data_IF_199193150909
#
_entry.id   IF_199193150909
#
_cell.length_a   1.000
_cell.length_b   1.000
_cell.length_c   1.000
_cell.angle_alpha   90.00
_cell.angle_beta   90.00
_cell.angle_gamma   90.00
#
_symmetry.space_group_name_H-M   'P 1'
#
loop_
_entity.id
_entity.type
_entity.pdbx_description
1 polymer ?
#
# COMPACT_ATOMS: atom_id res chain seq x y z
N UNK A 1 -23.56 1.62 13.55
CA UNK A 1 -22.63 2.43 14.02
C UNK A 1 -21.59 2.82 12.98
N UNK A 2 -21.46 2.96 11.85
CA UNK A 2 -19.84 3.50 11.23
C UNK A 2 -18.90 3.72 12.01
N UNK A 3 -18.07 3.73 12.89
CA UNK A 3 -16.47 4.03 12.82
C UNK A 3 -16.24 4.65 11.80
N UNK A 4 -16.11 6.23 11.84
CA UNK A 4 -14.92 7.07 10.98
C UNK A 4 -13.90 6.63 10.68
N UNK A 5 -13.31 6.05 10.15
CA UNK A 5 -11.94 5.48 10.07
C UNK A 5 -11.31 6.66 9.80
N UNK A 6 -11.17 8.05 9.75
CA UNK A 6 -9.89 8.86 9.67
C UNK A 6 -8.78 8.10 10.25
N UNK A 7 -7.96 8.97 9.05
CA UNK A 7 -6.35 8.57 8.75
C UNK A 7 -5.61 7.59 9.80
N UNK A 8 -5.38 6.30 9.96
CA UNK A 8 -4.64 5.84 10.89
C UNK A 8 -4.08 6.56 11.70
N UNK A 9 -4.59 6.58 13.16
CA UNK A 9 -3.79 8.20 14.22
C UNK A 9 -2.30 8.14 13.87
N UNK A 10 -2.10 9.32 13.34
CA UNK A 10 -0.76 9.75 13.45
C UNK A 10 0.09 10.02 14.40
N UNK A 11 -0.65 10.18 15.74
CA UNK A 11 0.43 9.94 17.01
C UNK A 11 0.89 8.84 17.03
N UNK A 12 0.43 7.65 16.35
CA UNK A 12 1.16 6.62 16.14
C UNK A 12 2.50 6.02 15.46
N UNK A 13 3.03 7.45 14.50
CA UNK A 13 3.80 7.47 13.55
C UNK A 13 4.52 8.48 14.39
N UNK A 14 4.30 9.10 15.05
CA UNK A 14 5.67 10.30 15.58
C UNK A 14 6.68 9.35 16.01
N UNK A 15 7.65 10.20 15.62
CA UNK A 15 9.13 9.88 15.81
C UNK A 15 9.44 8.29 14.97
N UNK A 16 8.53 8.03 13.73
CA UNK A 16 9.25 6.98 12.94
C UNK A 16 9.54 7.17 11.57
N UNK A 17 10.98 6.53 11.54
CA UNK A 17 11.65 6.50 9.52
C UNK A 17 11.06 6.38 8.99
N UNK A 18 10.46 5.75 9.09
CA UNK A 18 9.61 4.12 7.65
C UNK A 18 8.65 3.79 7.95
N UNK A 19 7.55 3.61 7.31
CA UNK A 19 6.60 3.13 7.10
C UNK A 19 5.91 2.02 6.47
N UNK A 20 6.03 0.83 6.77
CA UNK A 20 6.14 -0.86 5.73
C UNK A 20 4.40 -1.00 5.71
N UNK A 21 3.81 -1.57 4.54
CA UNK A 21 2.84 -1.87 4.86
C UNK A 21 2.69 -3.25 4.50
N UNK A 22 2.19 -4.29 4.59
CA UNK A 22 2.00 -5.73 4.16
C UNK A 22 0.58 -6.06 4.39
N UNK A 23 -0.46 -5.02 4.12
CA UNK A 23 -1.39 -5.25 4.20
C UNK A 23 -2.28 -6.00 2.71
N UNK A 24 -3.10 -7.18 3.33
CA UNK A 24 -3.96 -8.09 1.92
C UNK A 24 -5.30 -8.00 2.13
N UNK A 25 -6.25 -7.79 1.32
CA UNK A 25 -7.49 -7.31 1.58
C UNK A 25 -8.23 -7.08 0.03
N UNK A 26 -9.19 -6.74 0.45
CA UNK A 26 -10.24 -5.90 -0.74
C UNK A 26 -9.58 -4.77 -0.98
N UNK A 27 -10.84 -4.17 -2.00
CA UNK A 27 -10.71 -2.43 -2.55
C UNK A 27 -10.22 -1.61 -1.19
N UNK A 28 -11.08 -1.97 -0.44
CA UNK A 28 -11.39 -0.99 0.97
C UNK A 28 -10.15 -1.30 1.45
N UNK A 29 -9.60 -2.97 1.71
CA UNK A 29 -7.98 -2.64 1.91
C UNK A 29 -6.85 -2.11 1.69
N UNK A 30 -7.16 -2.00 0.21
CA UNK A 30 -5.72 -2.21 -0.78
C UNK A 30 -5.86 -0.49 -1.14
N UNK A 31 -7.13 -0.02 -1.18
CA UNK A 31 -7.05 0.95 -1.83
C UNK A 31 -7.21 2.47 -1.01
N UNK A 32 -8.58 2.38 0.01
CA UNK A 32 -8.66 3.22 1.35
C UNK A 32 -7.75 3.40 2.83
N UNK A 33 -7.10 2.26 2.55
CA UNK A 33 -6.53 1.61 3.48
C UNK A 33 -5.19 2.12 3.03
N UNK A 34 -4.03 2.05 2.14
CA UNK A 34 -3.17 2.80 2.09
C UNK A 34 -3.20 4.00 1.67
N UNK A 35 -4.27 4.65 1.29
CA UNK A 35 -4.47 5.89 1.34
C UNK A 35 -4.19 6.60 3.01
N UNK A 36 -5.06 6.21 3.31
CA UNK A 36 -5.06 6.59 5.07
C UNK A 36 -3.94 6.59 5.51
N UNK A 37 -3.29 5.29 5.54
CA UNK A 37 -2.13 4.90 6.34
C UNK A 37 -0.83 6.17 5.39
N UNK A 38 -0.41 6.28 4.23
CA UNK A 38 0.19 7.30 3.62
C UNK A 38 0.26 9.08 4.09
N UNK A 39 -1.32 9.24 4.36
CA UNK A 39 -1.89 10.61 4.38
C UNK A 39 -1.37 10.39 6.00
N UNK A 40 -1.42 9.55 6.96
CA UNK A 40 -1.05 9.90 8.25
C UNK A 40 0.14 9.59 8.21
N UNK A 41 1.15 8.88 7.97
CA UNK A 41 2.50 8.95 7.54
C UNK A 41 2.42 10.41 7.07
N UNK A 42 2.33 11.22 6.36
CA UNK A 42 2.34 12.27 6.14
C UNK A 42 2.39 13.45 6.69
N UNK A 43 0.90 13.28 7.65
CA UNK A 43 0.73 14.29 9.16
C UNK A 43 1.92 14.11 9.96
N UNK A 44 2.38 13.10 10.44
CA UNK A 44 3.33 12.42 11.16
C UNK A 44 4.67 12.75 10.81
N UNK A 45 4.99 13.45 9.52
CA UNK A 45 6.63 13.64 8.90
C UNK A 45 7.64 12.52 8.73
N UNK A 46 7.11 11.42 8.37
CA UNK A 46 7.31 10.02 8.01
C UNK A 46 8.37 10.17 6.59
N UNK A 47 9.51 9.93 6.41
CA UNK A 47 9.88 10.74 5.59
C UNK A 47 10.37 9.50 4.64
N UNK A 48 9.98 8.03 4.42
CA UNK A 48 10.05 6.86 3.95
C UNK A 48 8.81 5.66 4.28
N UNK A 49 8.23 5.72 2.83
CA UNK A 49 6.74 5.02 3.06
C UNK A 49 7.57 3.41 1.77
N UNK A 50 6.74 2.09 2.57
CA UNK A 50 6.72 1.21 2.00
C UNK A 50 5.49 0.75 1.09
N UNK A 51 4.29 0.75 0.38
CA UNK A 51 3.37 0.70 0.10
C UNK A 51 3.35 -0.95 -0.03
N UNK A 52 2.01 -1.77 0.14
CA UNK A 52 1.95 -2.97 0.08
C UNK A 52 1.70 -3.65 -1.27
N UNK A 53 2.84 -3.31 -1.99
CA UNK A 53 3.04 -4.48 -3.45
C UNK A 53 3.29 -5.43 -3.39
N UNK A 54 4.54 -5.45 -2.52
CA UNK A 54 5.57 -6.95 -2.99
C UNK A 54 4.95 -8.34 -3.61
N UNK A 55 5.17 -7.62 -5.10
CA UNK A 55 5.36 -8.29 -6.58
C UNK A 55 6.06 -7.57 -7.66
N UNK A 56 5.26 -8.19 -8.96
CA UNK A 56 6.35 -7.30 -10.02
C UNK A 56 5.90 -5.80 -10.43
N UNK A 57 6.53 -5.51 -11.42
CA UNK A 57 6.30 -3.97 -11.26
C UNK A 57 5.09 -3.26 -11.88
N UNK A 58 4.23 -3.62 -11.44
CA UNK A 58 2.84 -2.90 -11.53
C UNK A 58 2.42 -1.51 -12.58
N UNK A 59 3.26 -1.04 -12.43
CA UNK A 59 3.45 0.09 -13.41
C UNK A 59 3.39 -0.21 -14.98
N UNK A 60 3.57 -1.34 -15.38
CA UNK A 60 3.87 -1.81 -16.27
C UNK A 60 3.20 -3.08 -16.87
N UNK A 61 1.93 -3.14 -16.57
CA UNK A 61 0.86 -3.96 -16.74
C UNK A 61 -0.27 -2.83 -16.91
N UNK A 62 -1.32 -3.15 -17.81
CA UNK A 62 -2.32 -2.35 -18.32
C UNK A 62 -3.80 -2.99 -17.30
N UNK A 63 -4.38 -2.08 -16.60
CA UNK A 63 -5.54 -2.98 -16.16
C UNK A 63 -6.47 -3.58 -16.82
N UNK A 64 -6.90 -4.79 -15.86
CA UNK A 64 -7.57 -5.92 -16.72
C UNK A 64 -6.69 -7.03 -16.74
N UNK A 65 -5.30 -6.58 -16.78
CA UNK A 65 -4.17 -7.62 -16.55
C UNK A 65 -3.85 -8.86 -15.44
N UNK A 66 -4.18 -8.02 -14.06
CA UNK A 66 -4.59 -8.75 -13.13
C UNK A 66 -5.06 -8.12 -11.87
N UNK A 67 -6.18 -8.74 -11.73
CA UNK A 67 -6.99 -7.88 -10.80
C UNK A 67 -6.52 -7.55 -9.42
N UNK A 68 -5.78 -8.47 -9.02
CA UNK A 68 -4.55 -8.12 -7.95
C UNK A 68 -3.63 -7.22 -7.99
N UNK A 69 -3.13 -6.81 -9.00
CA UNK A 69 -2.51 -5.61 -9.80
C UNK A 69 -2.96 -3.98 -9.86
N UNK A 70 -4.27 -4.57 -10.46
CA UNK A 70 -5.38 -3.71 -10.23
C UNK A 70 -5.48 -2.83 -9.39
N UNK A 71 -5.71 -3.52 -8.18
CA UNK A 71 -5.99 -2.65 -6.82
C UNK A 71 -4.60 -1.91 -6.56
N UNK A 72 -3.50 -2.53 -6.46
CA UNK A 72 -2.15 -1.96 -6.13
C UNK A 72 -2.03 -0.45 -7.03
N UNK A 73 -2.23 -1.06 -8.26
CA UNK A 73 -2.03 0.04 -9.39
C UNK A 73 -3.21 1.17 -9.10
N UNK A 74 -4.31 1.23 -8.76
CA UNK A 74 -5.11 2.31 -8.14
C UNK A 74 -4.85 2.87 -6.87
N UNK A 75 -4.79 1.93 -5.87
CA UNK A 75 -3.47 2.60 -4.66
C UNK A 75 -2.81 3.51 -5.40
N UNK A 76 -2.01 3.22 -5.62
CA UNK A 76 -0.39 3.89 -6.38
C UNK A 76 -1.40 5.31 -7.06
N UNK A 77 -2.01 5.52 -7.81
CA UNK A 77 -2.29 6.88 -8.54
C UNK A 77 -3.13 7.69 -7.48
N UNK A 78 -4.02 6.79 -6.78
CA UNK A 78 -4.51 7.69 -5.65
C UNK A 78 -3.83 8.34 -4.53
N UNK A 79 -2.97 7.36 -3.96
CA UNK A 79 -1.77 8.11 -3.40
C UNK A 79 -0.61 9.00 -4.02
N UNK A 80 -0.31 8.88 -5.35
CA UNK A 80 0.40 9.82 -6.19
C UNK A 80 1.13 11.04 -5.98
N UNK A 81 0.04 11.91 -5.46
CA UNK A 81 -0.21 13.53 -4.54
C UNK A 81 0.68 13.15 -3.43
N UNK A 82 1.19 12.58 -2.84
CA UNK A 82 2.17 11.91 -1.33
C UNK A 82 3.07 13.04 -1.18
N UNK A 83 3.54 13.81 -0.43
CA UNK A 83 4.72 14.45 0.11
C UNK A 83 5.75 13.24 -0.14
N UNK A 84 5.16 11.90 0.69
CA UNK A 84 5.93 10.60 1.23
C UNK A 84 6.80 9.85 0.00
N UNK A 85 7.74 9.75 -0.63
CA UNK A 85 7.76 9.17 -1.59
C UNK A 85 7.72 7.90 -1.55
N UNK A 86 6.94 7.05 -2.48
CA UNK A 86 6.96 6.06 -2.09
C UNK A 86 8.23 4.80 -2.64
N UNK A 87 8.23 3.62 -2.20
CA UNK A 87 9.52 2.74 -2.34
C UNK A 87 8.84 1.21 -2.27
N UNK A 88 8.77 1.05 -4.16
CA UNK A 88 8.09 -0.32 -4.14
C UNK A 88 9.44 -1.40 -4.15
N UNK A 89 9.17 -2.63 -3.72
CA UNK A 89 10.04 -3.73 -3.44
C UNK A 89 9.37 -4.80 -4.12
N UNK A 90 9.71 -5.12 -5.51
CA UNK A 90 10.12 -6.02 -6.54
C UNK A 90 10.52 -7.55 -6.02
N UNK A 91 9.85 -8.52 -5.48
CA UNK A 91 10.04 -9.56 -5.27
C UNK A 91 9.68 -10.78 -6.42
N UNK A 92 8.96 -10.47 -7.32
CA UNK A 92 8.69 -11.57 -7.95
C UNK A 92 7.08 -12.17 -7.01
N UNK A 93 7.10 -13.49 -7.48
CA UNK A 93 6.20 -13.94 -6.43
C UNK A 93 6.65 -15.20 -5.16
N UNK A 94 5.97 -15.31 -4.41
CA UNK A 94 6.13 -16.07 -2.85
C UNK A 94 6.63 -17.40 -3.54
N UNK A 95 7.54 -17.51 -3.00
CA UNK A 95 8.05 -19.19 -3.25
C UNK A 95 6.83 -20.22 -2.48
N UNK A 96 6.58 -19.99 -1.01
CA UNK A 96 5.70 -20.80 -0.60
C UNK A 96 4.25 -20.63 -1.23
N UNK A 97 3.72 -19.60 -2.10
CA UNK A 97 2.15 -19.38 -3.05
C UNK A 97 2.89 -20.49 -3.61
N UNK A 98 4.23 -20.33 -4.82
CA UNK A 98 4.04 -20.94 -6.00
C UNK A 98 4.42 -22.65 -5.73
N UNK A 99 4.54 -23.39 -4.68
CA UNK A 99 5.14 -24.22 -4.47
C UNK A 99 3.94 -24.99 -3.69
N UNK A 100 2.42 -24.41 -2.79
CA UNK A 100 1.23 -24.37 -2.33
C UNK A 100 0.86 -25.75 -3.19
N UNK A 101 0.29 -26.57 -2.77
CA UNK A 101 -0.16 -28.17 -3.33
C UNK A 101 -1.78 -27.48 -3.17
N UNK A 102 -2.05 -26.54 -3.39
CA UNK A 102 -3.39 -25.83 -3.47
C UNK A 102 -4.20 -25.37 -2.08
#
# INVERSE_FOLDING_TARGET
>A
MTQDRGPANSRRLQGVDVVVSAVQGDAEVIIDGQLNLVRAAEKAGVPRWIPSGFSLGIDRLDHGDNDFADLRKKAAEVYRSSTVAPTSVLIGAFLEVLNMPF
#
